data_IF_063396165158
#
_entry.id   IF_063396165158
#
_cell.length_a   1.000
_cell.length_b   1.000
_cell.length_c   1.000
_cell.angle_alpha   90.00
_cell.angle_beta   90.00
_cell.angle_gamma   90.00
#
_symmetry.space_group_name_H-M   'P 1'
#
loop_
_entity.id
_entity.type
_entity.pdbx_description
1 polymer ?
#
# COMPACT_ATOMS: atom_id res chain seq x y z
N UNK A 1 -15.80 -5.77 2.48
CA UNK A 1 -15.53 -4.53 2.34
C UNK A 1 -15.84 -3.32 1.44
N UNK A 2 -16.41 -2.46 2.00
CA UNK A 2 -17.26 -1.57 1.10
C UNK A 2 -16.09 -0.40 0.61
N UNK A 3 -16.34 0.26 -0.72
CA UNK A 3 -15.66 0.92 -0.96
C UNK A 3 -14.64 2.12 -0.78
N UNK A 4 -16.05 2.55 0.29
CA UNK A 4 -15.66 4.04 1.41
C UNK A 4 -14.32 3.38 1.80
N UNK A 5 -14.43 2.15 2.54
CA UNK A 5 -13.28 1.71 3.43
C UNK A 5 -11.62 1.57 2.78
N UNK A 6 -12.00 1.05 1.81
CA UNK A 6 -11.00 1.08 0.97
C UNK A 6 -9.98 2.37 0.32
N UNK A 7 -10.84 3.25 0.20
CA UNK A 7 -10.51 4.55 -0.08
C UNK A 7 -9.87 5.16 1.84
N UNK A 8 -10.29 5.12 2.58
CA UNK A 8 -10.21 5.15 4.09
C UNK A 8 -8.25 4.75 4.43
N UNK A 9 -8.45 3.21 3.91
CA UNK A 9 -7.50 2.67 4.07
C UNK A 9 -6.27 3.23 3.18
N UNK A 10 -6.65 3.38 2.10
CA UNK A 10 -5.14 4.01 1.33
C UNK A 10 -5.01 5.27 1.52
N UNK A 11 -6.06 6.19 2.02
CA UNK A 11 -5.57 7.91 2.31
C UNK A 11 -4.62 7.40 3.77
N UNK A 12 -5.13 6.70 4.90
CA UNK A 12 -4.39 6.73 5.90
C UNK A 12 -2.68 5.85 5.74
N UNK A 13 -2.96 5.40 4.39
CA UNK A 13 -1.17 4.39 4.54
C UNK A 13 -0.75 5.25 3.62
N UNK A 14 -1.34 6.38 2.26
CA UNK A 14 -0.79 7.54 2.39
C UNK A 14 0.41 8.71 3.05
N UNK A 15 -0.48 8.77 3.86
CA UNK A 15 -0.41 10.01 5.33
C UNK A 15 0.80 9.32 5.60
N UNK A 16 1.50 7.97 5.92
CA UNK A 16 2.20 7.13 6.43
C UNK A 16 3.69 7.51 5.70
N UNK A 17 3.39 7.01 4.34
CA UNK A 17 4.62 7.80 3.59
C UNK A 17 5.09 8.36 3.54
N UNK A 18 6.82 8.63 3.34
CA UNK A 18 7.14 10.08 3.19
C UNK A 18 7.70 10.05 1.70
N UNK A 19 7.70 10.91 0.96
CA UNK A 19 8.56 11.48 -0.37
C UNK A 19 9.47 11.49 -0.69
N UNK A 20 10.71 11.44 0.20
CA UNK A 20 12.13 11.71 0.52
C UNK A 20 12.32 10.22 1.01
N UNK A 21 12.13 8.95 1.90
CA UNK A 21 12.28 8.11 2.28
C UNK A 21 11.45 6.86 1.47
N UNK A 22 12.64 6.20 1.41
CA UNK A 22 11.48 4.54 1.63
C UNK A 22 11.35 3.95 2.85
N UNK A 23 10.31 3.34 2.97
CA UNK A 23 9.51 2.26 4.11
C UNK A 23 9.50 1.19 4.12
N UNK A 24 9.57 -0.03 4.72
CA UNK A 24 9.04 -1.16 4.86
C UNK A 24 7.27 -1.35 5.29
N UNK A 25 6.82 -2.20 4.54
CA UNK A 25 5.63 -2.67 5.13
C UNK A 25 5.28 -2.70 6.87
N UNK A 26 6.27 -3.40 7.39
CA UNK A 26 6.52 -3.50 8.46
C UNK A 26 6.70 -2.47 9.62
N UNK A 27 6.98 -0.96 8.75
CA UNK A 27 7.40 -0.04 9.49
C UNK A 27 5.93 0.74 9.79
N UNK A 28 5.02 0.17 8.60
CA UNK A 28 3.68 0.94 8.73
C UNK A 28 3.03 0.84 9.92
N UNK A 29 2.25 1.64 10.74
CA UNK A 29 1.37 1.48 11.93
C UNK A 29 -0.14 0.96 11.28
N UNK A 30 -0.46 0.15 11.96
CA UNK A 30 -1.77 -0.68 11.49
C UNK A 30 -1.78 -2.06 11.99
N UNK A 31 -3.44 -2.49 11.25
CA UNK A 31 -2.99 -4.13 10.88
C UNK A 31 -2.65 -4.37 9.73
N UNK A 32 -1.51 -5.61 10.26
CA UNK A 32 -0.50 -5.86 8.99
C UNK A 32 -1.19 -6.47 7.94
N UNK A 33 -2.52 -7.28 7.76
CA UNK A 33 -3.00 -7.69 6.60
C UNK A 33 -3.37 -6.64 6.01
N UNK A 34 -4.14 -5.45 6.45
CA UNK A 34 -4.94 -4.49 5.78
C UNK A 34 -4.11 -3.42 5.34
N UNK A 35 -2.48 -3.50 6.23
CA UNK A 35 -1.73 -2.63 5.63
C UNK A 35 -1.09 -3.65 3.90
N UNK A 36 -0.69 -4.95 4.16
CA UNK A 36 -0.42 -5.66 2.54
C UNK A 36 -1.67 -5.56 1.75
N UNK A 37 -2.97 -5.87 2.03
CA UNK A 37 -3.94 -5.65 1.38
C UNK A 37 -3.80 -3.94 0.69
N UNK A 38 -3.84 -3.00 1.26
CA UNK A 38 -3.81 -1.78 0.68
C UNK A 38 -2.85 -1.32 0.27
N UNK A 39 -1.45 -2.18 0.30
CA UNK A 39 -0.20 -1.73 -0.65
C UNK A 39 -0.33 -2.19 -2.18
N UNK A 40 -1.20 -3.55 -1.83
CA UNK A 40 -1.67 -4.15 -3.00
C UNK A 40 -2.61 -3.31 -3.97
N UNK A 41 -3.37 -3.05 -3.55
CA UNK A 41 -4.29 -2.13 -4.32
C UNK A 41 -3.49 -0.57 -4.81
N UNK A 42 -2.65 -0.47 -3.88
CA UNK A 42 -2.21 1.36 -4.44
C UNK A 42 -0.68 0.55 -5.36
N UNK A 43 -0.14 -0.40 -5.69
CA UNK A 43 0.60 -0.67 -6.22
C UNK A 43 -0.11 -0.83 -7.72
N UNK A 44 -1.46 -1.63 -7.67
CA UNK A 44 -2.16 -1.91 -8.70
C UNK A 44 -2.76 -0.16 -9.17
N UNK A 45 -2.98 0.87 -8.28
CA UNK A 45 -3.50 2.04 -8.86
C UNK A 45 -2.58 2.99 -9.15
N UNK A 46 -0.58 2.00 -9.35
CA UNK A 46 0.37 3.16 -9.88
C UNK A 46 0.63 4.38 -8.72
N UNK A 47 0.37 3.92 -7.43
CA UNK A 47 0.22 5.20 -6.08
C UNK A 47 2.03 4.95 -5.45
N UNK A 48 2.52 3.81 -5.76
CA UNK A 48 3.46 2.93 -4.65
C UNK A 48 4.16 2.51 -5.89
N UNK A 49 5.45 2.28 -5.65
CA UNK A 49 6.35 1.47 -6.37
C UNK A 49 7.08 0.74 -4.91
N UNK A 50 8.21 -0.31 -5.09
CA UNK A 50 8.62 -1.26 -3.80
C UNK A 50 8.86 -2.76 -4.39
N UNK A 51 9.71 -3.11 -3.91
CA UNK A 51 9.87 -5.02 -3.75
C UNK A 51 8.38 -5.94 -3.20
N UNK A 52 7.66 -6.70 -3.89
CA UNK A 52 6.82 -7.12 -3.26
C UNK A 52 6.71 -8.51 -3.32
N UNK A 53 6.14 -9.37 -2.45
CA UNK A 53 6.42 -10.96 -2.46
C UNK A 53 4.91 -11.24 -1.76
N UNK A 54 4.76 -11.86 -2.41
CA UNK A 54 3.16 -12.55 -2.53
C UNK A 54 3.51 -13.96 -1.67
N UNK A 55 2.50 -14.17 -0.62
CA UNK A 55 1.86 -15.35 -0.14
C UNK A 55 1.52 -16.26 -0.76
N UNK A 56 1.65 -17.59 -0.49
CA UNK A 56 0.76 -18.45 -1.11
C UNK A 56 -1.13 -18.61 -0.95
N UNK A 57 -1.25 -17.51 -0.77
CA UNK A 57 -2.28 -17.18 -0.20
C UNK A 57 -3.30 -15.77 -1.23
N UNK A 58 -4.84 -16.02 -1.88
CA UNK A 58 -5.31 -15.24 -2.99
C UNK A 58 -6.38 -14.98 -2.29
N UNK A 59 -7.38 -14.06 -2.48
CA UNK A 59 -8.56 -13.31 -2.45
C UNK A 59 -9.03 -13.11 -3.80
N UNK A 60 -10.66 -13.19 -3.74
CA UNK A 60 -11.43 -12.93 -5.08
C UNK A 60 -10.55 -11.98 -6.47
N UNK A 61 -9.59 -11.26 -5.44
CA UNK A 61 -9.07 -9.90 -6.24
C UNK A 61 -7.68 -10.04 -6.48
N UNK A 62 -7.12 -11.49 -6.41
CA UNK A 62 -6.14 -12.01 -6.42
C UNK A 62 -4.72 -12.30 -5.56
N UNK A 63 -3.59 -12.45 -5.64
CA UNK A 63 -2.40 -12.81 -4.46
C UNK A 63 -2.47 -11.53 -3.75
N UNK A 64 -2.55 -12.30 -2.39
CA UNK A 64 -1.56 -11.28 -1.25
C UNK A 64 -0.28 -11.45 -1.15
N UNK A 65 -0.05 -9.65 -1.00
CA UNK A 65 1.35 -9.80 -0.25
C UNK A 65 1.76 -10.20 0.96
N UNK A 66 2.93 -10.89 0.86
CA UNK A 66 3.53 -11.76 2.39
C UNK A 66 4.18 -10.38 2.49
N UNK A 67 4.86 -9.78 2.23
CA UNK A 67 5.58 -8.18 2.64
C UNK A 67 5.58 -7.34 1.43
N UNK A 68 6.24 -6.27 1.76
CA UNK A 68 6.49 -4.82 0.69
C UNK A 68 7.58 -4.65 1.46
N UNK A 69 9.15 -4.03 0.63
CA UNK A 69 9.92 -3.51 1.08
C UNK A 69 10.36 -2.30 0.04
N UNK A 70 11.00 -1.09 0.55
CA UNK A 70 11.88 -0.43 -0.21
C UNK A 70 10.43 0.18 -1.21
N UNK A 71 9.37 0.43 -0.03
CA UNK A 71 7.99 1.22 -0.55
C UNK A 71 8.46 3.22 -0.57
N UNK A 72 8.08 3.20 -1.78
CA UNK A 72 7.86 4.44 -2.61
C UNK A 72 7.32 5.57 -2.99
N UNK A 73 6.45 6.53 -2.74
CA UNK A 73 5.39 7.15 -3.47
C UNK A 73 6.13 7.38 -4.91
N UNK A 74 5.00 7.05 -5.98
CA UNK A 74 5.29 7.47 -7.37
C UNK A 74 4.89 9.01 -7.50
N UNK A 75 5.25 9.02 -8.54
CA UNK A 75 4.58 10.61 -9.41
C UNK A 75 3.16 10.66 -9.08
N UNK A 76 2.36 9.70 -9.07
CA UNK A 76 0.70 9.88 -8.94
C UNK A 76 0.81 9.96 -7.34
N UNK A 77 1.30 8.71 -6.70
CA UNK A 77 1.13 8.77 -5.37
C UNK A 77 1.34 10.30 -4.56
N UNK A 78 2.26 11.33 -4.93
CA UNK A 78 2.51 12.58 -4.61
C UNK A 78 1.31 13.51 -4.62
N UNK A 79 1.03 13.53 -6.40
CA UNK A 79 0.00 14.23 -6.57
C UNK A 79 -1.40 14.16 -5.55
N UNK A 80 -1.39 12.50 -4.87
CA UNK A 80 -2.62 12.17 -4.72
C UNK A 80 -2.44 12.89 -3.07
N UNK A 81 -1.57 12.48 -2.59
CA UNK A 81 -0.92 12.99 -0.84
C UNK A 81 -1.31 14.36 -0.91
N UNK A 82 -0.97 14.87 -2.17
CA UNK A 82 -1.28 16.50 -1.93
C UNK A 82 -2.66 16.85 -2.12
N UNK A 83 -3.56 16.32 -2.48
CA UNK A 83 -4.87 16.68 -2.76
C UNK A 83 -5.85 16.41 -1.60
#
# INVERSE_FOLDING_TARGET
MLVVDNVQLIRSLLDQLSTDTEIDSVDLIGDQEQILFGLREMVRLGLISGAHHYSGYCDPTGPLFSSVSAIRLTKRGIILKER
#
